data_IF_975203341159
#
_entry.id   IF_975203341159
#
_cell.length_a   1.000
_cell.length_b   1.000
_cell.length_c   1.000
_cell.angle_alpha   90.00
_cell.angle_beta   90.00
_cell.angle_gamma   90.00
#
_symmetry.space_group_name_H-M   'P 1'
#
loop_
_entity.id
_entity.type
_entity.pdbx_description
1 polymer ?
#
# COMPACT_ATOMS: atom_id res chain seq x y z
N UNK A 1 12.27 -0.66 -10.62
CA UNK A 1 11.43 -0.74 -10.19
C UNK A 1 11.44 0.10 -8.74
N UNK A 2 10.39 0.83 -8.19
CA UNK A 2 10.35 2.00 -7.11
C UNK A 2 9.12 0.82 -5.82
N UNK A 3 9.86 0.88 -4.62
CA UNK A 3 8.68 0.19 -4.10
C UNK A 3 9.20 0.75 -2.44
N UNK A 4 8.05 1.41 -2.19
CA UNK A 4 8.00 2.05 -0.68
C UNK A 4 7.22 0.73 0.32
N UNK A 5 8.29 0.47 1.15
CA UNK A 5 8.40 -0.44 2.69
C UNK A 5 8.23 0.41 3.68
N UNK A 6 7.45 -0.07 5.07
CA UNK A 6 8.18 0.25 6.16
C UNK A 6 9.49 -0.57 6.65
N UNK A 7 10.02 0.53 7.14
CA UNK A 7 11.76 0.06 7.46
C UNK A 7 11.51 -1.42 8.10
N UNK A 8 10.43 -1.53 9.35
CA UNK A 8 10.18 -3.09 9.72
C UNK A 8 10.49 -3.89 8.88
N UNK A 9 10.26 -4.04 7.85
CA UNK A 9 10.09 -5.39 6.49
C UNK A 9 11.33 -5.27 6.15
N UNK A 10 12.30 -4.78 6.51
CA UNK A 10 13.70 -5.44 6.24
C UNK A 10 14.35 -6.54 6.85
N UNK A 11 14.30 -7.90 6.23
CA UNK A 11 14.90 -9.08 7.24
C UNK A 11 15.78 -9.63 6.02
N UNK A 12 16.47 -10.57 6.39
CA UNK A 12 17.63 -11.25 5.98
C UNK A 12 16.82 -11.86 4.10
N UNK A 13 15.46 -12.35 4.56
CA UNK A 13 14.87 -13.05 3.38
C UNK A 13 14.67 -12.04 2.35
N UNK A 14 14.21 -10.73 2.89
CA UNK A 14 14.09 -9.96 1.90
C UNK A 14 15.39 -8.98 1.49
N UNK A 15 16.14 -9.13 2.13
CA UNK A 15 17.80 -8.37 1.55
C UNK A 15 17.77 -9.37 0.52
N UNK A 16 18.01 -11.20 0.67
CA UNK A 16 18.57 -12.29 -0.54
C UNK A 16 17.30 -11.66 -1.63
N UNK A 17 16.21 -11.81 -1.54
CA UNK A 17 15.28 -11.60 -2.18
C UNK A 17 15.49 -10.25 -3.14
N UNK A 18 15.43 -9.39 -2.89
CA UNK A 18 15.76 -8.15 -3.57
C UNK A 18 17.34 -8.01 -4.54
N UNK A 19 18.33 -8.10 -3.59
CA UNK A 19 19.65 -8.52 -3.79
C UNK A 19 19.59 -9.75 -5.34
N UNK A 20 18.53 -10.27 -5.00
CA UNK A 20 18.93 -11.21 -6.66
C UNK A 20 18.09 -10.92 -7.90
N UNK A 21 17.00 -10.46 -7.19
CA UNK A 21 16.31 -9.92 -8.40
C UNK A 21 16.26 -8.71 -9.22
N UNK A 22 16.58 -7.85 -8.50
CA UNK A 22 16.85 -6.17 -9.18
C UNK A 22 18.90 -6.22 -8.74
N UNK A 23 18.98 -4.92 -9.60
CA UNK A 23 20.63 -4.49 -9.68
C UNK A 23 20.65 -2.79 -9.35
N UNK A 24 22.00 -1.98 -9.12
CA UNK A 24 22.08 -0.47 -9.15
C UNK A 24 20.41 -0.19 -7.74
N UNK A 25 20.12 -0.82 -7.13
CA UNK A 25 19.70 -1.04 -5.59
C UNK A 25 20.27 0.53 -5.00
N UNK A 26 18.70 1.37 -4.83
CA UNK A 26 19.98 2.53 -3.49
C UNK A 26 18.63 2.60 -2.52
N UNK A 27 18.14 2.95 -1.54
CA UNK A 27 17.70 2.91 -0.98
C UNK A 27 17.69 4.71 -0.05
N UNK A 28 16.31 4.87 -0.10
CA UNK A 28 16.45 6.53 1.30
C UNK A 28 15.33 6.30 2.00
N UNK A 29 15.48 7.15 3.08
CA UNK A 29 14.60 7.34 3.83
C UNK A 29 13.54 8.29 3.12
N UNK A 30 11.98 8.11 3.18
CA UNK A 30 11.00 8.84 3.23
C UNK A 30 11.47 10.33 3.71
N UNK A 31 11.20 11.40 3.24
CA UNK A 31 10.88 12.91 3.74
C UNK A 31 10.11 13.31 5.49
N UNK A 32 8.63 12.35 5.06
CA UNK A 32 8.55 12.40 6.44
C UNK A 32 8.47 11.00 7.20
N UNK A 33 8.89 11.28 8.51
CA UNK A 33 9.75 9.85 8.94
C UNK A 33 8.89 9.68 10.00
N UNK A 34 7.60 10.20 10.11
CA UNK A 34 6.50 9.50 11.07
C UNK A 34 6.19 8.09 11.05
N UNK A 35 6.51 7.64 9.62
CA UNK A 35 5.24 6.46 8.91
C UNK A 35 7.01 5.60 9.08
N UNK A 36 7.95 5.69 9.09
CA UNK A 36 9.11 5.06 9.00
C UNK A 36 9.74 4.40 7.52
N UNK A 37 9.18 4.94 6.70
CA UNK A 37 9.04 4.74 5.66
C UNK A 37 10.20 4.70 4.58
N UNK A 38 11.15 3.80 3.79
CA UNK A 38 12.07 3.79 2.80
C UNK A 38 11.62 3.70 1.27
N UNK A 39 12.01 4.41 0.52
CA UNK A 39 11.87 4.19 -0.74
C UNK A 39 13.09 3.36 -1.58
N UNK A 40 13.00 2.87 -1.81
CA UNK A 40 14.09 1.39 -2.39
C UNK A 40 13.62 1.51 -4.26
N UNK A 41 14.80 1.83 -4.76
CA UNK A 41 15.05 2.00 -6.61
C UNK A 41 15.59 0.48 -7.15
N UNK A 42 15.55 0.26 -7.71
CA UNK A 42 16.30 -0.66 -8.54
C UNK A 42 16.26 -1.12 -9.78
N UNK A 43 17.00 -1.67 -10.75
CA UNK A 43 16.47 -1.94 -11.43
C UNK A 43 16.55 -3.95 -12.41
N UNK A 44 15.23 -4.06 -12.70
CA UNK A 44 14.93 -5.35 -12.76
C UNK A 44 16.29 -5.71 -13.74
N UNK A 45 16.56 -7.04 -13.06
CA UNK A 45 17.73 -8.04 -13.91
C UNK A 45 16.86 -9.63 -13.72
N UNK A 46 17.80 -10.51 -15.06
CA UNK A 46 17.36 -11.57 -15.09
C UNK A 46 18.03 -12.24 -13.69
N UNK A 47 17.54 -13.07 -12.98
CA UNK A 47 17.79 -13.67 -11.81
C UNK A 47 18.83 -15.20 -11.87
N UNK A 48 19.93 -14.18 -11.77
CA UNK A 48 21.35 -15.15 -11.85
C UNK A 48 22.30 -15.63 -10.79
N UNK A 49 22.41 -14.14 -10.27
CA UNK A 49 23.59 -14.34 -8.84
C UNK A 49 23.18 -13.11 -7.73
N UNK A 50 23.52 -13.70 -6.42
CA UNK A 50 23.06 -12.54 -5.52
C UNK A 50 24.08 -11.66 -5.49
N UNK A 51 24.03 -10.67 -5.50
CA UNK A 51 24.79 -9.33 -4.70
C UNK A 51 25.45 -9.57 -3.46
N UNK A 52 26.22 -10.01 -2.89
CA UNK A 52 26.67 -10.32 -1.75
C UNK A 52 26.50 -8.51 -0.83
N UNK A 53 27.19 -7.91 -1.60
CA UNK A 53 27.34 -6.21 -1.29
C UNK A 53 26.04 -5.71 -0.86
N UNK A 54 24.82 -5.74 -2.04
CA UNK A 54 23.99 -5.37 -1.44
C UNK A 54 23.11 -5.82 -0.39
N UNK A 55 23.13 -7.59 -0.86
CA UNK A 55 22.44 -8.17 0.35
C UNK A 55 23.13 -7.75 2.09
N UNK A 56 24.18 -7.60 2.12
CA UNK A 56 24.88 -7.36 3.39
C UNK A 56 24.02 -5.75 3.49
N UNK A 57 24.68 -4.21 2.56
CA UNK A 57 23.72 -2.99 2.82
C UNK A 57 22.26 -3.47 3.44
N UNK A 58 21.42 -4.33 3.02
CA UNK A 58 19.86 -4.15 3.38
C UNK A 58 19.93 -5.05 4.61
N UNK A 59 20.64 -6.05 5.01
CA UNK A 59 20.89 -6.47 6.15
C UNK A 59 21.66 -5.14 7.73
N UNK A 60 22.37 -4.80 7.18
CA UNK A 60 22.84 -4.06 7.87
C UNK A 60 22.32 -2.68 7.97
N UNK A 61 21.23 -2.58 6.97
CA UNK A 61 19.96 -1.18 7.14
C UNK A 61 19.06 -1.98 8.58
N UNK A 62 18.70 -3.05 8.27
CA UNK A 62 17.61 -3.57 9.48
C UNK A 62 18.40 -3.75 10.91
N UNK A 63 19.71 -3.30 11.06
CA UNK A 63 20.65 -3.48 11.98
C UNK A 63 20.23 -1.92 13.06
N UNK A 64 20.19 -0.55 12.27
CA UNK A 64 20.23 0.41 12.60
C UNK A 64 21.22 1.23 12.15
N UNK A 65 21.86 1.19 10.86
CA UNK A 65 22.08 2.31 9.42
C UNK A 65 21.39 2.71 9.01
N UNK A 66 20.47 3.80 9.54
CA UNK A 66 19.61 4.64 7.93
C UNK A 66 20.10 5.00 7.08
N UNK A 67 19.80 4.78 5.88
CA UNK A 67 20.31 5.43 4.86
C UNK A 67 19.80 7.52 4.92
N UNK A 68 20.27 7.81 3.78
CA UNK A 68 19.97 9.46 3.43
C UNK A 68 18.86 9.43 3.69
N UNK A 69 18.30 10.90 3.48
CA UNK A 69 16.60 11.33 3.37
C UNK A 69 16.11 11.48 1.82
N UNK A 70 15.44 11.19 1.51
CA UNK A 70 15.68 11.58 -0.34
C UNK A 70 15.21 12.96 -0.11
N UNK A 71 15.96 14.07 -0.30
CA UNK A 71 16.30 15.10 -1.20
C UNK A 71 14.25 15.20 -2.25
N UNK A 72 14.16 16.62 -1.76
CA UNK A 72 13.09 17.27 -2.73
C UNK A 72 13.47 17.55 -4.13
N UNK A 73 14.83 17.53 -3.99
CA UNK A 73 15.96 17.55 -5.64
C UNK A 73 16.30 16.63 -5.98
N UNK A 74 15.83 15.39 -6.85
CA UNK A 74 16.61 14.42 -7.15
C UNK A 74 17.82 14.39 -8.01
N UNK A 75 18.85 13.86 -7.33
CA UNK A 75 20.03 14.36 -7.83
C UNK A 75 20.56 13.52 -9.79
N UNK A 76 19.83 12.60 -9.54
CA UNK A 76 20.23 11.59 -10.93
C UNK A 76 19.20 11.86 -11.56
N UNK A 77 19.92 11.47 -12.89
CA UNK A 77 19.55 11.31 -14.46
C UNK A 77 17.87 11.06 -14.07
N UNK A 78 16.93 11.82 -14.55
CA UNK A 78 15.21 11.09 -14.43
C UNK A 78 15.39 9.99 -15.77
N UNK A 79 14.78 8.95 -15.45
CA UNK A 79 14.64 7.96 -16.62
C UNK A 79 13.85 8.18 -18.03
N UNK A 80 15.13 8.32 -18.86
CA UNK A 80 14.19 8.63 -20.33
C UNK A 80 13.23 7.50 -20.67
N UNK A 81 12.16 8.14 -21.03
CA UNK A 81 10.90 7.03 -21.22
C UNK A 81 11.36 6.49 -23.12
N UNK A 82 11.24 5.77 -23.05
CA UNK A 82 12.50 5.31 -24.43
C UNK A 82 10.95 5.47 -25.70
N UNK A 83 11.42 6.50 -26.72
CA UNK A 83 10.10 6.88 -27.67
C UNK A 83 10.34 5.80 -28.17
N UNK A 84 8.54 5.59 -28.54
CA UNK A 84 7.80 4.88 -29.48
C UNK A 84 7.97 5.12 -30.66
N UNK A 85 8.75 4.38 -31.15
CA UNK A 85 8.94 5.11 -33.24
C UNK A 85 7.51 4.57 -33.77
N UNK A 86 6.71 3.80 -33.11
CA UNK A 86 5.35 3.50 -33.55
C UNK A 86 3.86 4.94 -33.28
N UNK A 87 3.82 4.95 -34.19
CA UNK A 87 3.03 6.46 -33.35
C UNK A 87 1.46 5.36 -32.59
N UNK A 88 1.11 5.73 -31.67
CA UNK A 88 -0.22 4.95 -30.46
C UNK A 88 -1.40 4.83 -31.30
N UNK A 89 -2.21 3.70 -32.12
CA UNK A 89 -3.00 3.77 -32.66
C UNK A 89 -4.43 3.60 -31.54
N UNK A 90 -4.82 4.90 -31.01
CA UNK A 90 -5.79 4.82 -30.06
C UNK A 90 -7.48 4.69 -30.49
N UNK A 91 -7.31 3.14 -30.76
CA UNK A 91 -9.15 2.73 -30.64
C UNK A 91 -9.89 3.11 -30.02
N UNK A 92 -10.74 3.92 -30.14
CA UNK A 92 -12.32 4.12 -29.06
C UNK A 92 -13.10 3.84 -29.57
N UNK A 93 -13.32 2.21 -29.34
CA UNK A 93 -14.70 1.68 -28.98
C UNK A 93 -15.87 2.18 -28.62
N UNK A 94 -16.70 2.91 -28.89
CA UNK A 94 -18.07 2.76 -28.29
C UNK A 94 -18.68 1.54 -27.66
N UNK A 95 -18.50 1.47 -26.77
CA UNK A 95 -19.86 0.11 -26.29
C UNK A 95 -21.34 0.36 -26.11
N UNK A 96 -22.27 -0.24 -26.15
CA UNK A 96 -23.63 -0.27 -26.04
C UNK A 96 -23.30 -0.77 -24.56
N UNK A 97 -24.48 -0.45 -23.50
CA UNK A 97 -24.46 -1.26 -22.68
C UNK A 97 -24.78 -2.48 -22.11
N UNK A 98 -25.17 -3.30 -22.80
CA UNK A 98 -25.00 -4.86 -23.02
C UNK A 98 -23.57 -5.28 -23.68
N UNK A 99 -23.08 -4.58 -24.39
CA UNK A 99 -21.79 -4.80 -24.47
C UNK A 99 -20.72 -4.65 -23.94
N UNK A 100 -21.19 -3.43 -22.78
CA UNK A 100 -20.04 -3.11 -21.35
C UNK A 100 -20.43 -4.26 -20.27
N UNK A 101 -21.40 -4.82 -20.30
CA UNK A 101 -21.93 -5.86 -19.46
C UNK A 101 -21.14 -7.19 -19.48
N UNK A 102 -21.33 -7.59 -21.19
CA UNK A 102 -20.54 -8.46 -21.16
C UNK A 102 -18.87 -8.53 -21.35
N UNK A 103 -18.40 -7.30 -21.46
CA UNK A 103 -16.48 -7.22 -21.37
C UNK A 103 -16.69 -6.91 -19.92
N UNK A 104 -17.36 -6.85 -18.82
CA UNK A 104 -17.09 -6.52 -17.53
C UNK A 104 -17.65 -7.57 -17.34
N UNK A 105 -18.27 -8.71 -17.32
CA UNK A 105 -18.76 -9.84 -17.28
C UNK A 105 -17.29 -11.15 -17.12
N UNK A 106 -16.32 -10.84 -18.38
CA UNK A 106 -15.37 -11.89 -18.50
C UNK A 106 -14.27 -11.04 -17.93
N UNK A 107 -13.68 -9.99 -17.67
CA UNK A 107 -12.59 -9.33 -16.73
C UNK A 107 -13.37 -9.31 -15.62
N UNK A 108 -14.13 -9.21 -14.36
CA UNK A 108 -14.33 -9.16 -13.05
C UNK A 108 -13.80 -10.02 -12.30
N UNK A 109 -13.68 -11.13 -12.63
CA UNK A 109 -12.78 -11.77 -11.78
C UNK A 109 -11.33 -11.21 -11.50
N UNK A 110 -10.99 -10.78 -12.92
CA UNK A 110 -9.24 -10.15 -12.56
C UNK A 110 -9.20 -8.71 -11.89
N UNK A 111 -10.47 -8.13 -11.44
CA UNK A 111 -10.15 -6.91 -11.56
C UNK A 111 -10.37 -6.96 -9.62
N UNK A 112 -9.96 -5.85 -9.21
CA UNK A 112 -10.35 -5.67 -7.56
C UNK A 112 -11.89 -5.16 -7.55
N UNK A 113 -12.64 -5.20 -8.01
CA UNK A 113 -13.94 -4.78 -8.05
C UNK A 113 -14.44 -4.96 -7.30
N UNK A 114 -14.55 -6.94 -7.32
CA UNK A 114 -15.70 -7.25 -5.75
C UNK A 114 -15.18 -7.51 -4.90
N UNK A 115 -14.09 -7.47 -4.36
CA UNK A 115 -13.17 -7.55 -3.43
C UNK A 115 -13.24 -6.00 -3.21
N UNK A 116 -13.87 -4.97 -3.72
CA UNK A 116 -13.47 -3.94 -3.38
C UNK A 116 -13.86 -3.38 -1.77
N UNK A 117 -14.51 -3.74 -1.01
CA UNK A 117 -15.56 -3.30 0.18
C UNK A 117 -14.53 -4.24 1.23
N UNK A 118 -13.75 -5.19 0.67
CA UNK A 118 -12.55 -5.58 1.34
C UNK A 118 -11.45 -4.76 1.75
N UNK A 119 -11.09 -4.01 0.32
CA UNK A 119 -10.20 -2.95 0.71
C UNK A 119 -10.17 -1.66 1.06
N UNK A 120 -11.33 -1.30 0.55
CA UNK A 120 -12.22 -0.30 1.29
C UNK A 120 -12.55 -0.51 2.56
N UNK A 121 -11.86 -0.63 3.80
CA UNK A 121 -12.11 -0.48 5.22
C UNK A 121 -13.66 0.43 5.74
N UNK A 122 -14.24 1.00 5.03
CA UNK A 122 -15.24 1.93 5.11
C UNK A 122 -16.13 0.52 5.31
N UNK A 123 -17.27 0.33 6.29
CA UNK A 123 -18.26 0.45 6.72
C UNK A 123 -18.72 1.81 6.66
N UNK A 124 -19.60 1.73 4.92
CA UNK A 124 -20.32 2.75 5.13
C UNK A 124 -21.07 3.58 6.40
N UNK A 125 -20.16 4.22 7.03
CA UNK A 125 -21.19 4.58 7.99
C UNK A 125 -22.02 5.23 7.73
N UNK A 126 -23.55 5.10 7.95
CA UNK A 126 -24.46 5.98 7.88
C UNK A 126 -24.06 6.66 8.80
N UNK A 127 -24.50 8.16 7.82
CA UNK A 127 -24.38 9.60 8.32
C UNK A 127 -25.35 9.73 9.47
N UNK A 128 -24.70 9.65 10.56
CA UNK A 128 -24.92 10.02 11.95
C UNK A 128 -25.85 11.62 11.79
N UNK A 129 -27.06 11.36 11.89
CA UNK A 129 -27.75 12.49 12.24
C UNK A 129 -27.01 13.18 12.88
N UNK A 130 -27.09 14.66 12.25
CA UNK A 130 -26.70 15.66 12.92
C UNK A 130 -26.94 16.07 14.03
N UNK A 131 -26.49 15.72 15.47
CA UNK A 131 -27.59 16.11 16.89
C UNK A 131 -27.72 17.58 17.14
N UNK A 132 -29.11 17.24 16.78
CA UNK A 132 -29.61 18.66 17.16
C UNK A 132 -29.55 18.67 18.81
N UNK A 133 -28.89 18.75 19.76
CA UNK A 133 -29.25 18.65 21.12
C UNK A 133 -27.68 18.85 21.47
N UNK A 134 -27.85 20.00 22.24
CA UNK A 134 -26.65 20.93 23.17
C UNK A 134 -25.50 19.65 24.07
N UNK A 135 -24.65 19.96 24.00
CA UNK A 135 -23.31 20.03 24.82
C UNK A 135 -22.62 18.34 25.22
N UNK A 136 -21.16 19.21 24.85
CA UNK A 136 -20.08 17.86 25.45
C UNK A 136 -19.24 17.10 24.43
N UNK A 137 -18.40 18.18 23.48
CA UNK A 137 -17.41 17.24 23.32
C UNK A 137 -16.53 16.33 24.27
N UNK A 138 -16.49 14.73 23.99
CA UNK A 138 -15.73 14.26 25.14
C UNK A 138 -14.62 13.91 23.73
N UNK A 139 -13.37 14.18 24.83
CA UNK A 139 -12.10 14.24 23.59
C UNK A 139 -11.66 12.46 24.55
N UNK A 140 -11.16 11.42 23.51
CA UNK A 140 -10.98 10.44 23.94
C UNK A 140 -9.21 10.66 23.02
N UNK A 141 -8.34 10.34 24.23
CA UNK A 141 -7.08 10.19 23.62
C UNK A 141 -6.81 8.88 23.93
N UNK A 142 -6.40 8.33 22.28
CA UNK A 142 -6.02 7.09 21.71
C UNK A 142 -4.75 6.44 22.11
N UNK A 143 -4.16 6.43 23.54
CA UNK A 143 -2.80 5.13 23.51
C UNK A 143 -3.30 3.98 23.22
N UNK A 144 -2.93 3.29 22.07
CA UNK A 144 -2.79 2.15 21.03
C UNK A 144 -2.90 0.51 21.78
N UNK A 145 -3.79 -0.03 21.79
CA UNK A 145 -2.91 -1.70 21.46
C UNK A 145 -3.68 -2.61 20.96
N UNK A 146 -3.09 -3.86 20.02
CA UNK A 146 -3.72 -4.97 19.75
C UNK A 146 -4.65 -5.81 20.71
N UNK A 147 -5.61 -6.62 19.74
CA UNK A 147 -5.73 -7.87 19.74
C UNK A 147 -6.70 -8.51 20.37
N UNK A 148 -8.05 -8.97 20.18
CA UNK A 148 -8.65 -9.71 21.14
C UNK A 148 -10.01 -10.44 19.88
N UNK A 149 -10.49 -11.69 20.28
CA UNK A 149 -10.99 -12.11 19.55
C UNK A 149 -12.24 -12.64 20.61
N UNK A 150 -13.49 -12.58 20.06
CA UNK A 150 -14.90 -13.46 20.21
C UNK A 150 -15.31 -13.32 21.51
N UNK A 151 -16.68 -12.78 21.56
CA UNK A 151 -18.15 -13.37 22.20
C UNK A 151 -19.17 -13.25 22.38
N UNK A 152 -20.12 -13.49 21.53
CA UNK A 152 -21.53 -13.02 21.32
C UNK A 152 -21.82 -13.55 22.93
N UNK A 153 -22.93 -12.90 22.90
CA UNK A 153 -23.83 -13.27 24.24
C UNK A 153 -25.09 -12.71 23.82
N UNK A 154 -26.43 -12.92 23.45
CA UNK A 154 -27.58 -12.46 23.25
C UNK A 154 -28.28 -12.61 24.60
N UNK A 155 -28.44 -11.94 25.30
CA UNK A 155 -29.73 -12.27 25.92
C UNK A 155 -30.63 -10.96 26.33
N UNK A 156 -32.08 -10.87 25.82
CA UNK A 156 -32.87 -9.53 25.76
C UNK A 156 -32.93 -10.30 27.25
N UNK A 157 -33.47 -8.98 28.35
CA UNK A 157 -34.95 -8.96 28.88
C UNK A 157 -35.23 -7.14 29.10
N UNK A 158 -36.00 -7.47 28.42
CA UNK A 158 -37.55 -5.92 28.50
C UNK A 158 -37.88 -5.89 29.40
N UNK A 159 -37.66 -5.10 30.00
CA UNK A 159 -38.82 -4.46 31.48
C UNK A 159 -39.88 -2.93 30.62
N UNK A 160 -40.77 -3.39 30.03
CA UNK A 160 -41.86 -2.32 30.22
C UNK A 160 -42.20 -1.69 31.56
N UNK A 161 -42.48 -0.43 31.41
CA UNK A 161 -43.59 -0.16 32.50
C UNK A 161 -44.96 -0.10 32.04
N UNK A 162 -46.00 -0.52 33.32
CA UNK A 162 -47.10 -0.26 33.60
C UNK A 162 -48.58 -1.60 32.80
#
# INVERSE_FOLDING_TARGET
>A
MVLIVPYTAFDAEFAQMISRQYRDIRVFMAPEQQFKQCVLFGIKRKSDRIDLATAKMLTDMSTGTFPPVLDENFPHTPYSVPKTVDKPHFVATRLTVEEAQFELDKVQHACLWPTWQTFSGSTVLQPRRPTTGSQRLAFIPCSGRRSGQWASAISGRACSPR
#
